data_IF_463432842204
#
_entry.id   IF_463432842204
#
_cell.length_a   1.000
_cell.length_b   1.000
_cell.length_c   1.000
_cell.angle_alpha   90.00
_cell.angle_beta   90.00
_cell.angle_gamma   90.00
#
_symmetry.space_group_name_H-M   'P 1'
#
loop_
_entity.id
_entity.type
_entity.pdbx_description
1 polymer ?
#
# COMPACT_ATOMS: atom_id res chain seq x y z
N UNK A 1 -8.45 -17.65 -40.81
CA UNK A 1 -7.37 -18.06 -39.99
C UNK A 1 -8.75 -18.73 -39.06
N UNK A 2 -9.00 -19.59 -39.31
CA UNK A 2 -9.29 -20.85 -38.85
C UNK A 2 -9.76 -20.82 -37.46
N UNK A 3 -10.85 -21.23 -37.09
CA UNK A 3 -11.80 -21.69 -36.12
C UNK A 3 -12.04 -22.91 -36.06
N UNK A 4 -11.23 -23.86 -34.80
CA UNK A 4 -11.36 -24.99 -35.09
C UNK A 4 -12.99 -25.89 -35.04
N UNK A 5 -13.42 -27.02 -35.07
CA UNK A 5 -14.56 -27.20 -35.02
C UNK A 5 -15.18 -28.13 -33.78
N UNK A 6 -16.04 -28.12 -33.94
CA UNK A 6 -17.07 -29.21 -32.51
C UNK A 6 -16.26 -30.64 -33.01
N UNK A 7 -16.37 -31.44 -31.71
CA UNK A 7 -16.82 -32.44 -31.35
C UNK A 7 -17.88 -33.62 -32.20
N UNK A 8 -16.82 -34.32 -32.99
CA UNK A 8 -18.05 -35.73 -33.73
C UNK A 8 -17.53 -36.82 -32.65
N UNK A 9 -18.66 -37.20 -32.11
CA UNK A 9 -19.31 -38.28 -31.70
C UNK A 9 -19.16 -39.30 -32.99
N UNK A 10 -18.56 -40.42 -33.03
CA UNK A 10 -19.22 -41.17 -33.95
C UNK A 10 -18.81 -43.25 -33.10
N UNK A 11 -20.54 -43.54 -33.05
CA UNK A 11 -20.46 -44.96 -32.48
C UNK A 11 -19.91 -45.69 -33.54
N UNK A 12 -19.75 -46.73 -33.10
CA UNK A 12 -18.97 -47.75 -33.83
C UNK A 12 -20.08 -49.04 -33.85
N UNK A 13 -20.33 -50.14 -34.95
CA UNK A 13 -21.61 -51.24 -35.02
C UNK A 13 -21.70 -52.03 -34.09
N UNK A 14 -21.09 -52.22 -33.20
CA UNK A 14 -21.09 -53.24 -32.07
C UNK A 14 -20.58 -52.44 -30.46
N UNK A 15 -22.05 -52.97 -30.12
CA UNK A 15 -22.46 -52.36 -28.47
C UNK A 15 -21.40 -52.98 -27.20
N UNK A 16 -20.02 -52.46 -27.32
CA UNK A 16 -19.48 -52.81 -25.98
C UNK A 16 -18.61 -51.74 -25.90
N UNK A 17 -19.06 -50.78 -24.07
CA UNK A 17 -18.45 -49.69 -23.67
C UNK A 17 -17.39 -50.76 -23.33
N UNK A 18 -16.02 -50.24 -23.64
CA UNK A 18 -14.85 -50.34 -22.85
C UNK A 18 -14.22 -48.87 -22.47
N UNK A 19 -14.32 -49.24 -21.26
CA UNK A 19 -13.53 -48.18 -20.32
C UNK A 19 -12.40 -48.49 -19.96
N UNK A 20 -11.55 -47.52 -20.79
CA UNK A 20 -10.15 -47.83 -21.09
C UNK A 20 -9.63 -47.40 -19.87
N UNK A 21 -9.17 -47.53 -18.33
CA UNK A 21 -8.40 -46.91 -17.82
C UNK A 21 -7.19 -46.95 -17.88
N UNK A 22 -6.39 -46.22 -18.79
CA UNK A 22 -5.24 -45.41 -18.70
C UNK A 22 -4.88 -45.34 -17.41
N UNK A 23 -4.22 -45.42 -16.53
CA UNK A 23 -3.51 -45.30 -15.40
C UNK A 23 -2.29 -44.85 -16.43
N UNK A 24 -2.14 -43.13 -16.51
CA UNK A 24 -1.08 -42.66 -16.55
C UNK A 24 -0.27 -42.10 -15.65
N UNK A 25 0.69 -43.22 -15.09
CA UNK A 25 2.22 -43.09 -14.52
C UNK A 25 2.79 -41.48 -15.00
N UNK A 26 2.16 -40.72 -13.78
CA UNK A 26 3.08 -39.40 -14.14
C UNK A 26 4.42 -39.37 -12.75
N UNK A 27 5.10 -40.05 -13.86
CA UNK A 27 7.00 -39.72 -13.57
C UNK A 27 7.12 -38.58 -12.98
N UNK A 28 6.82 -38.48 -11.60
CA UNK A 28 7.48 -37.12 -11.01
C UNK A 28 8.94 -36.98 -11.23
N UNK A 29 9.03 -36.54 -12.50
CA UNK A 29 10.33 -35.92 -12.88
C UNK A 29 10.89 -34.62 -11.77
N UNK A 30 11.63 -35.24 -10.58
CA UNK A 30 11.97 -34.23 -9.84
C UNK A 30 13.27 -33.74 -10.55
N UNK A 31 13.06 -32.58 -10.82
CA UNK A 31 14.02 -31.28 -11.72
C UNK A 31 13.73 -30.67 -10.69
N UNK A 32 14.66 -30.57 -9.16
CA UNK A 32 14.98 -29.56 -8.50
C UNK A 32 15.82 -28.14 -9.54
N UNK A 33 14.74 -27.33 -9.92
CA UNK A 33 14.86 -26.01 -10.09
C UNK A 33 15.42 -25.20 -8.77
N UNK A 34 16.72 -24.73 -9.08
CA UNK A 34 17.56 -23.67 -7.98
C UNK A 34 16.36 -22.14 -8.27
N UNK A 35 16.29 -21.54 -7.27
CA UNK A 35 16.28 -20.64 -7.09
C UNK A 35 15.68 -19.17 -7.94
N UNK A 36 14.63 -18.77 -7.39
CA UNK A 36 13.80 -17.52 -7.91
C UNK A 36 12.56 -17.42 -7.97
N UNK A 37 11.60 -18.21 -7.58
CA UNK A 37 10.43 -18.21 -7.73
C UNK A 37 9.22 -18.52 -6.65
N UNK A 38 9.68 -17.79 -5.21
CA UNK A 38 8.79 -17.77 -4.29
C UNK A 38 8.02 -16.97 -3.84
N UNK A 39 7.53 -15.74 -4.49
CA UNK A 39 6.85 -14.63 -5.08
C UNK A 39 5.49 -14.27 -6.15
N UNK A 40 5.52 -15.30 -6.71
CA UNK A 40 4.66 -15.23 -7.89
C UNK A 40 3.59 -15.00 -6.96
N UNK A 41 3.09 -14.30 -5.93
CA UNK A 41 1.51 -14.63 -5.99
C UNK A 41 0.82 -13.85 -4.82
N UNK A 42 1.54 -12.76 -4.06
CA UNK A 42 1.13 -12.02 -2.89
C UNK A 42 1.08 -10.68 -3.35
N UNK A 43 -0.46 -10.20 -3.21
CA UNK A 43 -0.97 -8.94 -3.74
C UNK A 43 -0.86 -8.05 -2.47
N UNK A 44 -0.07 -6.93 -2.35
CA UNK A 44 0.46 -6.14 -1.35
C UNK A 44 1.28 -5.04 -1.90
N UNK A 45 0.77 -4.19 -1.18
CA UNK A 45 1.58 -2.67 -1.45
C UNK A 45 2.10 -2.02 -0.46
N UNK A 46 2.53 -3.07 0.56
CA UNK A 46 3.30 -2.43 1.57
C UNK A 46 4.95 -3.28 1.21
N UNK A 47 6.20 -2.35 0.65
CA UNK A 47 7.45 -2.93 0.53
C UNK A 47 8.08 -4.00 0.96
N UNK A 48 7.81 -3.46 2.91
CA UNK A 48 8.10 -4.20 3.65
C UNK A 48 8.15 -6.45 3.56
N UNK A 49 6.81 -6.29 2.96
CA UNK A 49 5.93 -7.56 2.74
C UNK A 49 6.42 -8.24 1.45
N UNK A 50 6.87 -7.06 0.68
CA UNK A 50 7.41 -7.55 -0.89
C UNK A 50 9.37 -8.32 -0.32
N UNK A 51 9.80 -7.17 0.71
CA UNK A 51 11.19 -7.63 0.73
C UNK A 51 11.19 -8.67 1.69
N UNK A 52 9.86 -9.26 2.50
CA UNK A 52 10.02 -10.28 3.38
C UNK A 52 10.92 -10.17 4.68
N UNK A 53 11.41 -11.08 5.60
CA UNK A 53 11.64 -10.67 6.85
C UNK A 53 13.63 -10.74 6.82
N UNK A 54 13.87 -10.66 5.74
CA UNK A 54 15.62 -11.50 5.29
C UNK A 54 16.13 -10.16 5.71
N UNK A 55 16.85 -9.94 6.91
CA UNK A 55 18.13 -8.89 6.95
C UNK A 55 19.56 -9.02 5.88
N UNK A 56 19.42 -10.35 5.38
CA UNK A 56 20.62 -10.59 4.31
C UNK A 56 20.06 -10.97 3.33
N UNK A 57 20.79 -10.08 1.99
CA UNK A 57 21.35 -10.53 1.10
C UNK A 57 20.83 -10.00 -0.50
N UNK A 58 19.60 -9.58 -0.37
CA UNK A 58 19.23 -9.29 -1.62
C UNK A 58 20.05 -7.70 -2.45
N UNK A 59 20.88 -8.52 -3.47
CA UNK A 59 21.44 -7.67 -4.17
C UNK A 59 20.73 -6.52 -4.83
N UNK A 60 20.79 -4.97 -4.39
CA UNK A 60 20.37 -4.00 -4.64
C UNK A 60 19.45 -2.88 -3.65
N UNK A 61 19.09 -4.04 -2.78
CA UNK A 61 18.39 -3.65 -1.24
C UNK A 61 18.93 -3.79 -0.14
N UNK A 62 18.68 -2.46 0.05
CA UNK A 62 19.26 -1.70 1.00
C UNK A 62 18.20 -1.66 2.10
N UNK A 63 17.95 -2.36 3.58
CA UNK A 63 17.12 -2.54 4.69
C UNK A 63 17.96 -2.25 6.60
N UNK A 64 17.52 -1.02 6.72
CA UNK A 64 17.84 -0.89 8.04
C UNK A 64 16.61 -0.64 9.03
N UNK A 65 16.52 -1.27 10.25
CA UNK A 65 15.42 -1.33 11.20
C UNK A 65 15.82 -0.51 12.96
N UNK A 66 15.20 -0.02 13.13
CA UNK A 66 15.68 1.09 14.34
C UNK A 66 14.17 0.95 15.30
N UNK A 67 14.44 0.55 16.78
CA UNK A 67 12.94 0.80 17.53
C UNK A 67 13.42 1.85 17.80
N UNK A 68 12.35 2.33 18.44
CA UNK A 68 11.71 4.01 18.91
C UNK A 68 10.93 3.56 20.46
N UNK A 69 10.88 3.32 21.56
CA UNK A 69 10.26 2.53 22.10
C UNK A 69 9.26 1.39 21.67
N UNK A 70 8.26 1.18 21.36
CA UNK A 70 7.19 0.30 20.96
C UNK A 70 7.40 0.73 19.55
N UNK A 71 7.77 1.50 18.98
CA UNK A 71 7.59 1.90 17.45
C UNK A 71 8.78 1.45 16.90
N UNK A 72 8.34 0.43 16.11
CA UNK A 72 9.15 -0.19 14.57
C UNK A 72 9.62 1.27 13.45
N UNK A 73 10.90 1.49 13.03
CA UNK A 73 10.83 2.11 11.98
C UNK A 73 11.74 1.39 11.19
N UNK A 74 11.33 1.06 9.94
CA UNK A 74 12.59 -0.03 9.04
C UNK A 74 12.51 0.83 8.04
N UNK A 75 13.43 1.21 7.51
CA UNK A 75 14.16 1.63 5.86
C UNK A 75 14.19 1.03 5.20
N UNK A 76 13.68 0.88 3.89
CA UNK A 76 14.53 0.26 2.66
C UNK A 76 14.48 0.86 1.67
N UNK A 77 15.55 0.53 0.88
CA UNK A 77 16.00 1.59 -0.39
C UNK A 77 16.49 0.53 -1.21
N UNK A 78 15.33 0.54 -2.23
CA UNK A 78 15.55 -0.95 -3.55
C UNK A 78 16.57 0.52 -4.22
N UNK A 79 17.40 -0.36 -4.69
CA UNK A 79 18.70 0.73 -5.78
C UNK A 79 18.20 0.17 -6.72
N UNK A 80 18.52 -0.99 -7.37
CA UNK A 80 18.68 -1.59 -8.98
C UNK A 80 17.31 -1.29 -9.73
N UNK A 81 17.10 -1.61 -10.59
CA UNK A 81 16.07 -2.09 -11.40
C UNK A 81 15.62 -3.59 -11.56
N UNK A 82 16.79 -4.75 -11.40
CA UNK A 82 16.75 -5.97 -11.30
C UNK A 82 15.61 -6.18 -9.82
N UNK A 83 15.67 -5.24 -8.53
CA UNK A 83 15.35 -5.31 -7.33
C UNK A 83 13.84 -5.16 -7.12
N UNK A 84 13.87 -3.83 -8.00
CA UNK A 84 12.46 -3.63 -8.41
C UNK A 84 11.77 -4.62 -9.02
N UNK A 85 12.08 -4.86 -10.20
CA UNK A 85 11.31 -6.20 -10.93
C UNK A 85 10.66 -7.48 -10.20
N UNK A 86 12.11 -7.24 -9.30
CA UNK A 86 11.38 -8.80 -8.79
C UNK A 86 10.93 -8.91 -7.46
N UNK A 87 11.07 -7.53 -6.84
CA UNK A 87 9.88 -7.29 -5.52
C UNK A 87 8.47 -6.81 -6.32
N UNK A 88 8.51 -6.00 -7.10
CA UNK A 88 7.16 -5.78 -8.20
C UNK A 88 7.13 -4.62 -7.31
N UNK A 89 8.04 -3.34 -6.70
CA UNK A 89 8.15 -2.48 -6.35
C UNK A 89 8.64 -1.68 -7.27
N UNK A 90 8.64 -0.37 -7.03
CA UNK A 90 9.15 0.95 -7.69
C UNK A 90 10.72 1.18 -6.85
N UNK A 91 11.92 1.69 -7.83
CA UNK A 91 13.04 1.62 -7.23
C UNK A 91 13.00 3.53 -6.06
N UNK A 92 13.21 3.27 -5.31
CA UNK A 92 13.30 4.68 -3.94
C UNK A 92 13.29 3.82 -2.65
N UNK A 93 13.35 4.98 -1.69
CA UNK A 93 13.12 5.16 -0.08
C UNK A 93 11.60 4.59 0.03
N UNK A 94 11.66 3.52 1.14
CA UNK A 94 10.36 3.05 1.96
C UNK A 94 10.74 3.34 3.03
N UNK A 95 9.82 3.83 3.93
CA UNK A 95 9.65 3.98 5.17
C UNK A 95 8.99 3.47 6.05
N UNK A 96 8.55 2.34 6.76
CA UNK A 96 7.52 1.64 7.25
C UNK A 96 7.76 1.79 8.87
N UNK A 97 6.69 2.73 9.37
CA UNK A 97 6.59 2.90 10.57
C UNK A 97 5.60 2.13 11.49
N UNK A 98 5.72 1.08 11.93
CA UNK A 98 4.85 0.20 12.71
C UNK A 98 4.76 -0.08 14.27
N UNK A 99 3.13 0.07 14.49
CA UNK A 99 3.27 0.18 16.36
C UNK A 99 1.65 -0.82 16.25
N UNK A 100 1.84 -1.56 16.74
CA UNK A 100 0.54 -2.79 17.62
C UNK A 100 -0.37 -2.15 17.52
N UNK A 101 -1.03 -0.95 18.03
CA UNK A 101 -2.24 -0.63 18.31
C UNK A 101 -2.05 0.55 18.27
N UNK A 102 -1.92 1.47 16.79
CA UNK A 102 -1.86 2.46 15.85
C UNK A 102 -3.66 3.42 16.42
N UNK A 103 -4.61 2.85 15.92
CA UNK A 103 -5.56 3.45 16.31
C UNK A 103 -6.35 3.89 17.48
N UNK A 104 -5.61 3.02 18.65
CA UNK A 104 -6.13 3.21 19.93
C UNK A 104 -4.75 4.11 20.83
N UNK A 105 -3.98 4.28 20.07
CA UNK A 105 -2.99 4.94 21.02
C UNK A 105 -3.24 6.13 21.93
N UNK A 106 -2.34 6.27 23.03
CA UNK A 106 -3.04 7.52 23.77
C UNK A 106 -2.40 8.53 23.14
N UNK A 107 -2.74 9.63 23.63
CA UNK A 107 -2.00 11.50 23.01
C UNK A 107 0.01 11.45 22.96
N UNK A 108 0.41 10.37 24.29
CA UNK A 108 1.64 10.78 24.20
C UNK A 108 2.51 9.79 23.15
N UNK A 109 1.51 8.58 22.75
CA UNK A 109 2.17 7.97 21.18
C UNK A 109 1.62 8.40 20.15
N UNK A 110 0.71 8.80 20.34
CA UNK A 110 0.40 9.49 18.99
C UNK A 110 1.11 10.76 18.74
N UNK A 111 1.64 11.61 19.45
CA UNK A 111 2.41 12.50 19.26
C UNK A 111 3.95 11.91 18.78
N UNK A 112 4.30 11.12 19.40
CA UNK A 112 5.26 10.78 18.87
C UNK A 112 5.85 9.90 17.83
N UNK A 113 4.30 9.11 16.83
CA UNK A 113 4.32 8.49 16.28
C UNK A 113 3.98 9.81 14.92
N UNK A 114 3.26 10.84 15.35
CA UNK A 114 3.06 12.36 14.25
C UNK A 114 4.87 12.85 14.46
N UNK A 115 5.40 12.76 14.97
CA UNK A 115 7.13 13.44 15.10
C UNK A 115 8.16 12.59 14.02
N UNK A 116 7.92 11.24 14.24
CA UNK A 116 8.80 10.02 13.53
C UNK A 116 8.20 10.22 11.67
N UNK A 117 6.64 10.55 11.32
CA UNK A 117 6.30 10.38 10.26
C UNK A 117 6.60 12.11 9.93
N UNK A 118 6.59 12.96 10.77
CA UNK A 118 7.03 14.06 10.42
C UNK A 118 8.25 14.22 10.28
N UNK A 119 9.26 13.64 10.56
CA UNK A 119 10.46 13.63 10.03
C UNK A 119 10.87 12.82 8.72
N UNK A 120 10.36 11.61 8.72
CA UNK A 120 10.19 11.23 7.70
C UNK A 120 9.68 11.57 6.01
N UNK A 121 8.56 11.99 6.57
CA UNK A 121 8.01 13.18 5.21
C UNK A 121 8.72 13.83 4.75
N UNK A 122 9.33 15.13 5.88
CA UNK A 122 10.19 15.96 5.70
C UNK A 122 11.78 15.49 4.58
N UNK A 123 12.49 14.73 5.25
CA UNK A 123 13.39 14.16 4.74
C UNK A 123 13.16 14.01 3.41
N UNK A 124 11.81 13.53 2.96
CA UNK A 124 11.66 13.34 0.98
C UNK A 124 11.31 14.48 0.57
N UNK A 125 10.96 16.02 1.35
CA UNK A 125 10.47 16.89 1.02
C UNK A 125 11.79 17.86 0.34
N UNK A 126 11.42 19.11 -1.18
CA UNK A 126 12.53 20.25 -0.89
C UNK A 126 11.99 20.92 0.18
N UNK A 127 13.24 21.54 0.96
CA UNK A 127 13.26 22.48 1.87
C UNK A 127 12.59 23.86 1.90
N UNK A 128 12.34 23.96 0.82
CA UNK A 128 11.00 25.47 0.69
C UNK A 128 10.17 25.31 -0.57
N UNK A 129 9.38 25.75 -0.78
CA UNK A 129 8.42 26.22 -1.68
C UNK A 129 6.71 25.71 -1.39
N UNK A 130 5.54 25.53 -2.56
CA UNK A 130 4.60 25.33 -2.14
C UNK A 130 4.36 23.86 -2.54
N UNK A 131 3.39 22.81 -1.45
CA UNK A 131 3.10 21.64 -1.52
C UNK A 131 1.65 21.28 -1.69
N UNK A 132 1.76 20.34 -2.72
CA UNK A 132 0.20 20.08 -2.73
C UNK A 132 0.04 18.59 -2.43
N UNK A 133 -1.09 18.56 -1.47
CA UNK A 133 -1.60 17.56 -0.51
C UNK A 133 -2.57 16.83 -1.41
N UNK A 134 -2.74 15.47 -1.97
CA UNK A 134 -3.64 14.74 -2.71
C UNK A 134 -4.13 13.86 -1.83
N UNK A 135 -5.20 13.83 -1.30
CA UNK A 135 -6.05 12.64 -0.87
C UNK A 135 -6.65 11.38 -1.64
N UNK A 136 -6.27 10.65 -1.70
CA UNK A 136 -6.73 9.71 -2.56
C UNK A 136 -8.12 8.49 -2.55
N UNK A 137 -8.72 7.79 -3.17
CA UNK A 137 -9.60 7.53 -2.71
C UNK A 137 -10.84 7.97 -2.73
N UNK A 138 -12.06 6.69 -2.25
CA UNK A 138 -13.59 7.17 -2.39
C UNK A 138 -14.19 7.55 -1.40
N UNK A 139 -14.49 8.74 -0.65
CA UNK A 139 -15.23 8.67 0.38
C UNK A 139 -16.10 7.91 1.04
N UNK A 140 -17.18 7.44 0.01
CA UNK A 140 -18.16 6.46 -0.20
C UNK A 140 -18.03 5.13 0.39
N UNK A 141 -16.60 4.75 0.50
CA UNK A 141 -16.78 3.87 1.00
C UNK A 141 -15.41 3.67 1.61
N UNK A 142 -15.60 3.26 2.94
CA UNK A 142 -14.84 3.51 4.25
C UNK A 142 -13.52 3.41 4.63
N UNK A 143 -13.31 2.23 4.24
CA UNK A 143 -12.21 1.48 4.17
C UNK A 143 -11.06 2.15 3.16
N UNK A 144 -11.63 3.06 2.27
CA UNK A 144 -11.24 3.68 0.84
C UNK A 144 -10.70 4.91 1.08
N UNK A 145 -12.22 5.63 2.15
CA UNK A 145 -11.83 7.08 2.83
C UNK A 145 -10.91 7.78 3.25
N UNK A 146 -9.74 7.27 3.84
CA UNK A 146 -8.82 7.44 3.97
C UNK A 146 -7.74 8.80 3.49
N UNK A 147 -7.52 8.94 2.77
CA UNK A 147 -7.21 10.07 1.73
C UNK A 147 -7.63 11.37 1.92
N UNK A 148 -9.05 11.16 1.72
CA UNK A 148 -9.89 11.91 1.69
C UNK A 148 -10.39 12.51 3.37
N UNK A 149 -9.99 11.70 4.22
CA UNK A 149 -9.89 12.10 6.04
C UNK A 149 -8.87 12.91 6.64
N UNK A 150 -7.89 12.27 5.44
CA UNK A 150 -6.45 13.36 6.15
C UNK A 150 -6.23 14.66 5.34
N UNK A 151 -7.00 14.88 4.35
CA UNK A 151 -6.81 15.92 3.84
C UNK A 151 -7.84 17.45 4.63
N UNK A 152 -9.03 16.52 4.67
CA UNK A 152 -9.85 17.52 5.96
C UNK A 152 -9.44 18.08 6.89
N UNK A 153 -8.21 17.00 7.33
CA UNK A 153 -7.17 18.01 8.92
C UNK A 153 -6.07 18.52 8.40
N UNK A 154 -5.53 18.78 6.75
CA UNK A 154 -4.74 19.68 6.67
C UNK A 154 -4.98 20.88 7.01
N UNK A 155 -4.10 21.74 7.15
CA UNK A 155 -4.06 23.28 7.39
C UNK A 155 -3.35 23.79 6.27
N UNK A 156 -4.82 24.24 5.67
CA UNK A 156 -4.40 24.78 4.46
C UNK A 156 -4.17 26.12 4.28
N UNK A 157 -3.16 26.96 3.58
CA UNK A 157 -2.43 27.93 4.01
C UNK A 157 -2.63 28.92 2.81
N UNK A 158 -2.44 28.08 1.51
CA UNK A 158 -1.79 28.48 -0.30
C UNK A 158 -3.29 30.03 -0.47
N UNK A 159 -4.20 29.74 0.45
CA UNK A 159 -5.01 30.79 -0.41
C UNK A 159 -4.55 32.57 0.43
N UNK A 160 -4.48 32.20 1.81
CA UNK A 160 -4.05 33.18 2.96
C UNK A 160 -2.50 34.02 2.54
N UNK A 161 -1.83 33.52 1.30
CA UNK A 161 -0.53 33.67 1.31
C UNK A 161 -0.62 35.37 1.38
N UNK A 162 -1.81 36.05 0.66
CA UNK A 162 -1.17 37.22 -0.04
C UNK A 162 -1.75 38.50 0.99
N UNK A 163 -2.56 37.89 2.16
CA UNK A 163 -3.01 38.96 2.99
C UNK A 163 -2.30 38.18 4.58
N UNK A 164 -1.52 37.64 4.72
CA UNK A 164 -0.66 36.77 5.81
C UNK A 164 0.47 37.69 5.85
N UNK A 165 0.54 38.04 7.74
CA UNK A 165 1.77 39.12 7.73
C UNK A 165 3.32 37.95 7.46
N UNK A 166 3.91 38.92 7.33
CA UNK A 166 5.44 38.74 7.31
C UNK A 166 5.75 37.18 8.32
N UNK A 167 5.67 37.90 9.29
CA UNK A 167 5.85 37.05 10.67
C UNK A 167 5.59 35.51 10.87
N UNK A 168 4.51 35.53 10.16
CA UNK A 168 3.22 34.08 10.24
C UNK A 168 4.03 33.11 9.05
N UNK A 169 4.19 33.73 7.97
CA UNK A 169 4.77 33.18 6.47
C UNK A 169 6.27 32.52 6.59
N UNK A 170 7.02 33.65 7.55
CA UNK A 170 8.42 32.45 8.22
C UNK A 170 8.50 31.51 8.84
N UNK A 171 7.19 31.23 9.08
CA UNK A 171 6.65 30.46 10.43
C UNK A 171 6.03 28.77 9.77
N UNK A 172 5.26 29.31 9.00
CA UNK A 172 4.33 28.05 8.11
C UNK A 172 4.67 27.75 6.54
N UNK A 173 4.32 26.93 5.68
CA UNK A 173 4.87 26.93 4.23
C UNK A 173 3.09 26.90 3.79
N UNK A 174 3.43 27.57 2.59
CA UNK A 174 2.25 27.26 1.42
C UNK A 174 1.96 26.21 0.99
N UNK A 175 0.70 25.55 1.47
CA UNK A 175 0.15 24.33 1.33
C UNK A 175 -1.27 24.00 0.59
N UNK A 176 -1.64 23.69 -0.43
CA UNK A 176 -2.74 23.45 -1.05
C UNK A 176 -3.50 22.18 -0.91
N UNK A 177 -4.35 21.57 -0.77
CA UNK A 177 -5.33 20.04 -0.37
C UNK A 177 -6.41 20.03 -1.57
N UNK A 178 -6.35 18.62 -1.78
CA UNK A 178 -7.49 18.58 -3.12
C UNK A 178 -7.70 16.91 -2.25
N UNK A 179 -8.98 16.22 -2.01
CA UNK A 179 -9.81 15.08 -2.43
C UNK A 179 -10.24 14.92 -3.72
N UNK A 180 -9.16 14.38 -4.92
CA UNK A 180 -10.39 14.23 -6.33
C UNK A 180 -11.32 13.32 -6.32
N UNK A 181 -11.52 12.58 -5.66
CA UNK A 181 -12.22 11.73 -5.99
C UNK A 181 -11.89 10.14 -6.37
N UNK A 182 -12.72 9.67 -7.05
CA UNK A 182 -12.07 8.32 -8.00
C UNK A 182 -13.14 8.28 -9.60
N UNK A 183 -12.36 8.31 -10.57
CA UNK A 183 -13.48 7.75 -11.80
C UNK A 183 -14.89 7.18 -12.14
N UNK A 184 -15.46 6.63 -10.82
CA UNK A 184 -16.92 6.35 -11.33
C UNK A 184 -17.85 7.21 -10.79
N UNK A 185 -16.92 8.15 -9.94
CA UNK A 185 -17.84 9.75 -9.98
C UNK A 185 -17.25 10.99 -10.30
N UNK A 186 -16.04 10.95 -10.88
CA UNK A 186 -15.98 12.13 -11.62
C UNK A 186 -16.05 12.23 -13.31
N UNK A 187 -15.58 10.93 -13.42
CA UNK A 187 -15.43 10.80 -15.24
C UNK A 187 -14.47 10.97 -16.16
N UNK A 188 -13.54 11.04 -14.70
CA UNK A 188 -12.01 11.74 -15.09
C UNK A 188 -10.91 10.58 -13.74
N UNK A 189 -9.86 10.49 -14.61
CA UNK A 189 -8.80 9.36 -14.45
C UNK A 189 -8.27 9.97 -13.13
N UNK A 190 -7.69 9.83 -12.12
CA UNK A 190 -7.37 10.74 -10.93
C UNK A 190 -6.21 11.05 -11.14
N UNK A 191 -5.32 10.59 -12.08
CA UNK A 191 -3.71 10.39 -12.33
C UNK A 191 -4.27 12.03 -13.20
N UNK A 192 -5.11 12.10 -14.24
CA UNK A 192 -5.07 13.03 -15.43
C UNK A 192 -5.77 14.47 -14.76
N UNK A 193 -6.30 14.56 -13.61
CA UNK A 193 -6.88 15.59 -13.49
C UNK A 193 -5.53 16.03 -12.02
N UNK A 194 -5.44 15.14 -11.80
CA UNK A 194 -4.10 15.37 -10.62
C UNK A 194 -2.59 15.81 -11.71
N UNK A 195 -2.63 15.83 -12.63
CA UNK A 195 -1.74 15.81 -13.65
C UNK A 195 -2.37 17.70 -13.68
N UNK A 196 -2.94 17.68 -14.68
CA UNK A 196 -3.41 18.92 -14.77
C UNK A 196 -3.56 20.42 -13.55
N UNK A 197 -3.80 20.02 -12.21
CA UNK A 197 -3.93 20.55 -11.29
C UNK A 197 -2.77 20.69 -11.02
N UNK A 198 -1.38 19.90 -10.70
CA UNK A 198 0.06 20.41 -11.17
C UNK A 198 1.01 21.12 -11.86
N UNK A 199 0.22 20.89 -13.10
CA UNK A 199 0.67 21.85 -14.51
C UNK A 199 0.40 23.47 -14.13
N UNK A 200 -0.96 23.78 -13.44
CA UNK A 200 -1.57 25.09 -13.54
C UNK A 200 -1.04 25.48 -11.86
N UNK A 201 -0.81 24.98 -10.64
CA UNK A 201 -0.83 25.16 -9.19
C UNK A 201 0.76 25.64 -9.45
N UNK A 202 1.43 24.52 -10.09
CA UNK A 202 3.42 24.21 -10.28
C UNK A 202 3.43 24.06 -8.89
N UNK A 203 3.01 23.24 -7.86
CA UNK A 203 3.88 22.78 -5.84
C UNK A 203 4.99 22.19 -6.62
N UNK A 204 6.48 22.56 -5.70
CA UNK A 204 7.76 22.05 -5.65
C UNK A 204 7.87 20.36 -5.22
N UNK A 205 6.28 19.92 -4.39
CA UNK A 205 6.46 18.73 -4.23
C UNK A 205 4.72 18.30 -4.26
N UNK A 206 4.43 17.14 -4.35
CA UNK A 206 2.90 16.45 -4.09
C UNK A 206 3.73 15.47 -2.92
N UNK A 207 2.50 15.58 -2.49
CA UNK A 207 1.84 14.07 -1.24
C UNK A 207 1.00 13.66 -1.72
N UNK A 208 0.90 12.07 -1.76
CA UNK A 208 -0.46 11.86 -1.93
C UNK A 208 -0.39 10.61 -1.11
N UNK A 209 -2.41 10.69 -0.50
CA UNK A 209 -2.33 9.85 0.80
C UNK A 209 -3.31 8.87 0.43
N UNK A 210 -2.90 7.50 0.40
CA UNK A 210 -3.90 6.74 -0.04
C UNK A 210 -4.26 5.40 1.10
N UNK A 211 -5.20 4.75 0.91
CA UNK A 211 -5.02 3.30 1.80
C UNK A 211 -4.92 2.30 1.15
N UNK A 212 -3.63 1.56 1.77
CA UNK A 212 -3.56 0.24 1.03
C UNK A 212 -3.37 -0.54 1.27
N UNK A 213 -3.57 -1.84 0.62
CA UNK A 213 -3.93 -3.55 0.76
C UNK A 213 -2.33 -4.10 1.17
N UNK A 214 -2.45 -4.87 2.50
CA UNK A 214 -1.42 -5.73 3.39
C UNK A 214 -1.62 -6.92 2.97
N UNK A 215 -0.89 -8.12 2.81
CA UNK A 215 -0.71 -9.17 3.17
C UNK A 215 -0.68 -10.03 4.15
N UNK A 216 -0.46 -9.20 5.30
CA UNK A 216 -0.70 -9.52 6.78
C UNK A 216 -1.80 -8.77 7.36
N UNK A 217 -3.13 -9.70 7.77
CA UNK A 217 -4.18 -9.13 8.64
C UNK A 217 -3.65 -8.51 9.70
N UNK A 218 -2.58 -8.83 10.23
CA UNK A 218 -1.52 -7.87 11.58
C UNK A 218 -1.26 -6.56 10.79
N UNK A 219 -1.28 -6.51 9.80
CA UNK A 219 -0.99 -4.81 9.77
C UNK A 219 -1.94 -3.75 9.04
N UNK A 220 -3.20 -4.38 9.30
CA UNK A 220 -4.46 -3.13 9.20
C UNK A 220 -4.22 -2.46 10.29
N UNK A 221 -4.30 -1.52 9.64
CA UNK A 221 -4.23 0.00 10.93
C UNK A 221 -3.19 -0.37 11.97
N UNK A 222 -2.11 -0.72 11.62
CA UNK A 222 -0.87 -0.38 12.93
C UNK A 222 0.48 -0.14 11.99
N UNK A 223 0.44 -0.07 10.57
CA UNK A 223 1.13 0.29 10.10
C UNK A 223 1.05 1.37 9.23
N UNK A 224 2.23 2.52 9.19
CA UNK A 224 2.16 3.80 8.06
C UNK A 224 3.50 3.72 7.28
N UNK A 225 3.36 3.37 6.00
CA UNK A 225 4.34 3.33 4.78
C UNK A 225 4.61 4.64 3.85
N UNK A 226 5.96 5.15 4.16
CA UNK A 226 5.97 6.52 3.66
C UNK A 226 7.20 5.97 2.40
N UNK A 227 7.10 6.93 1.35
CA UNK A 227 8.06 6.56 -0.01
C UNK A 227 8.10 7.81 -0.97
N UNK A 228 9.04 7.92 -1.62
CA UNK A 228 9.54 8.55 -2.61
C UNK A 228 8.80 8.31 -4.08
N UNK A 229 8.30 7.38 -4.21
CA UNK A 229 8.43 6.48 -5.43
C UNK A 229 6.87 6.92 -6.11
N UNK A 230 6.00 7.59 -5.12
CA UNK A 230 4.76 7.88 -5.32
C UNK A 230 3.83 6.85 -5.55
N UNK A 231 2.22 6.64 -6.00
CA UNK A 231 1.69 5.60 -5.39
C UNK A 231 0.96 5.18 -6.61
N UNK A 232 0.70 3.79 -7.08
CA UNK A 232 0.14 3.33 -8.06
C UNK A 232 -1.66 2.67 -7.55
N UNK A 233 -2.47 3.71 -7.75
CA UNK A 233 -3.73 3.28 -7.36
C UNK A 233 -4.54 1.84 -7.67
N UNK A 234 -4.86 0.96 -6.77
CA UNK A 234 -5.41 -0.41 -7.36
C UNK A 234 -3.91 -1.22 -7.59
N UNK A 235 -2.57 -1.05 -7.22
CA UNK A 235 -2.03 -2.02 -7.29
C UNK A 235 -2.58 -3.41 -6.93
N UNK A 236 -2.95 -3.44 -5.80
CA UNK A 236 -4.04 -4.73 -5.83
C UNK A 236 -4.80 -5.37 -6.05
N UNK A 237 -5.97 -4.38 -7.25
CA UNK A 237 -6.95 -4.65 -8.02
C UNK A 237 -6.90 -4.43 -9.41
N UNK A 238 -6.01 -5.22 -9.57
CA UNK A 238 -6.12 -5.79 -11.12
C UNK A 238 -5.76 -4.69 -11.93
N UNK A 239 -5.88 -3.76 -11.93
CA UNK A 239 -5.76 -2.88 -13.29
C UNK A 239 -4.55 -1.79 -13.42
N UNK A 240 -4.10 -1.65 -14.48
CA UNK A 240 -3.23 -0.85 -14.68
C UNK A 240 -3.50 0.50 -15.26
N UNK A 241 -4.09 1.11 -13.88
CA UNK A 241 -3.67 2.79 -13.82
C UNK A 241 -2.65 3.22 -13.48
N UNK A 242 -2.70 4.30 -14.45
CA UNK A 242 -1.57 5.39 -13.92
C UNK A 242 -1.28 5.83 -12.85
N UNK A 243 -0.25 5.55 -12.21
CA UNK A 243 0.15 6.36 -10.62
C UNK A 243 0.10 7.73 -10.72
N UNK A 244 0.11 8.07 -9.48
CA UNK A 244 0.46 9.64 -9.37
C UNK A 244 2.14 9.36 -8.86
N UNK A 245 3.08 9.50 -9.94
CA UNK A 245 4.67 9.58 -9.49
C UNK A 245 5.23 10.70 -10.09
N UNK A 246 6.31 10.96 -9.64
CA UNK A 246 7.26 11.73 -10.23
C UNK A 246 7.33 11.90 -11.68
N UNK A 247 7.66 10.54 -12.70
CA UNK A 247 7.35 10.59 -13.96
C UNK A 247 5.89 10.94 -14.47
N UNK A 248 4.62 10.92 -14.01
CA UNK A 248 3.68 10.90 -14.14
C UNK A 248 3.52 12.85 -13.80
N UNK A 249 3.83 13.24 -12.91
CA UNK A 249 3.70 14.29 -12.52
C UNK A 249 4.54 15.91 -12.49
N UNK A 250 5.71 15.09 -12.69
CA UNK A 250 7.06 16.29 -13.31
C UNK A 250 7.16 16.78 -11.86
N UNK A 251 6.98 15.91 -10.70
CA UNK A 251 7.47 16.70 -9.37
C UNK A 251 7.40 15.42 -8.60
N UNK A 252 8.39 15.72 -7.81
CA UNK A 252 8.32 15.21 -6.31
C UNK A 252 6.96 14.66 -6.02
N UNK A 253 6.44 13.13 -5.80
CA UNK A 253 5.86 12.72 -4.95
C UNK A 253 5.88 11.71 -4.31
N UNK A 254 5.86 12.11 -2.76
CA UNK A 254 5.84 11.67 -1.73
C UNK A 254 4.41 11.16 -1.75
N UNK A 255 4.14 9.72 -1.13
CA UNK A 255 3.35 8.86 -1.30
C UNK A 255 3.26 8.61 0.66
N UNK A 256 2.17 8.59 1.38
CA UNK A 256 1.69 7.96 2.71
C UNK A 256 0.45 6.63 2.59
N UNK A 257 0.54 5.99 3.19
CA UNK A 257 -0.30 4.72 3.51
C UNK A 257 -0.58 3.92 4.34
N UNK A 258 -1.33 3.54 4.84
CA UNK A 258 -1.76 2.35 5.92
C UNK A 258 -3.16 1.55 5.14
N UNK A 259 -2.28 0.30 5.37
CA UNK A 259 -2.84 -0.53 5.19
C UNK A 259 -4.48 -1.09 5.61
N UNK A 260 -5.39 -0.55 4.80
CA UNK A 260 -7.02 -0.50 5.45
C UNK A 260 -7.82 -1.89 5.19
N UNK A 261 -7.30 -2.87 4.57
CA UNK A 261 -7.83 -3.55 3.94
C UNK A 261 -6.49 -5.08 3.71
N UNK A 262 -7.62 -5.96 3.39
CA UNK A 262 -6.49 -7.36 3.06
C UNK A 262 -7.53 -7.76 1.60
N UNK A 263 -7.32 -9.11 0.76
CA UNK A 263 -7.72 -9.82 0.04
C UNK A 263 -8.17 -10.99 1.18
N UNK A 264 -9.47 -11.47 1.12
CA UNK A 264 -10.35 -12.21 0.91
C UNK A 264 -9.53 -14.09 0.72
N UNK A 265 -8.76 -14.19 -0.20
CA UNK A 265 -7.47 -15.16 -0.16
C UNK A 265 -6.74 -14.95 0.91
N UNK A 266 -5.59 -13.81 1.04
CA UNK A 266 -4.81 -13.48 2.47
C UNK A 266 -5.63 -14.13 4.04
N UNK A 267 -7.40 -13.78 4.33
CA UNK A 267 -7.38 -14.56 5.32
C UNK A 267 -7.87 -15.78 5.26
N UNK A 268 -8.30 -16.44 3.72
CA UNK A 268 -8.12 -17.91 3.90
C UNK A 268 -7.14 -18.44 3.95
N UNK A 269 -5.66 -18.04 3.27
CA UNK A 269 -4.66 -18.79 3.52
C UNK A 269 -4.04 -18.53 4.46
N UNK A 270 -4.12 -17.61 5.92
CA UNK A 270 -3.42 -16.80 7.04
C UNK A 270 -4.58 -18.29 7.91
N UNK A 271 -5.44 -18.50 7.96
CA UNK A 271 -6.64 -19.60 8.37
C UNK A 271 -5.85 -21.08 8.19
N UNK A 272 -5.65 -21.22 6.99
CA UNK A 272 -5.24 -22.75 6.51
C UNK A 272 -3.70 -23.52 6.66
N UNK A 273 -3.15 -21.94 7.10
CA UNK A 273 -1.88 -21.96 7.58
C UNK A 273 -1.66 -22.33 9.11
N UNK A 274 -2.44 -21.56 9.48
CA UNK A 274 -2.60 -21.73 11.23
C UNK A 274 -3.09 -23.52 11.93
N UNK A 275 -4.45 -24.16 10.59
CA UNK A 275 -4.45 -25.12 10.94
C UNK A 275 -3.48 -26.19 10.43
N UNK A 276 -2.14 -26.26 9.65
CA UNK A 276 -1.32 -26.50 9.23
C UNK A 276 -0.40 -26.46 9.91
N UNK A 277 0.07 -25.44 10.68
CA UNK A 277 0.73 -25.30 12.09
C UNK A 277 0.75 -26.07 13.18
N UNK A 278 -0.99 -26.07 13.52
CA UNK A 278 -1.25 -26.50 14.64
C UNK A 278 -2.06 -28.39 14.70
N UNK A 279 -1.83 -28.84 13.02
CA UNK A 279 -1.73 -29.84 13.29
C UNK A 279 -0.67 -30.58 12.73
N UNK A 280 0.54 -30.10 12.78
CA UNK A 280 1.89 -30.16 12.25
C UNK A 280 2.42 -30.87 11.03
N UNK A 281 1.21 -30.38 10.47
CA UNK A 281 1.29 -31.07 8.67
C UNK A 281 2.30 -30.08 7.88
N UNK A 282 3.60 -30.04 8.51
CA UNK A 282 4.65 -29.21 8.53
C UNK A 282 5.98 -29.93 8.87
N UNK A 283 5.67 -31.60 9.06
CA UNK A 283 7.02 -32.15 8.77
C UNK A 283 7.83 -32.44 7.06
N UNK A 284 8.72 -32.72 6.87
CA UNK A 284 9.85 -32.68 6.02
C UNK A 284 8.71 -33.49 4.38
N UNK A 285 7.82 -34.36 4.77
CA UNK A 285 7.22 -35.21 4.03
C UNK A 285 6.11 -34.34 3.57
N UNK A 286 5.35 -33.89 3.95
CA UNK A 286 4.22 -33.00 3.90
C UNK A 286 4.14 -31.10 3.46
N UNK A 287 5.35 -30.93 3.56
CA UNK A 287 5.73 -29.21 2.96
C UNK A 287 5.01 -29.40 1.46
N UNK A 288 5.54 -30.16 0.84
CA UNK A 288 4.40 -30.12 -0.68
C UNK A 288 3.36 -29.90 -0.84
N UNK A 289 2.56 -30.76 0.38
CA UNK A 289 1.07 -31.08 -0.22
C UNK A 289 0.30 -29.79 0.77
N UNK A 290 1.29 -29.01 1.94
CA UNK A 290 0.57 -28.13 2.65
C UNK A 290 0.88 -26.47 1.65
N UNK A 291 2.15 -26.40 0.67
CA UNK A 291 2.23 -25.28 -0.29
C UNK A 291 1.39 -25.23 -1.73
N UNK A 292 1.06 -26.53 -1.88
CA UNK A 292 0.02 -26.77 -2.34
C UNK A 292 -1.11 -26.37 -2.32
N UNK A 293 -1.93 -26.79 -1.19
CA UNK A 293 -3.52 -26.39 -0.56
C UNK A 293 -3.16 -24.45 -0.25
N UNK A 294 -1.95 -24.34 0.00
CA UNK A 294 -1.89 -22.86 0.08
C UNK A 294 -2.15 -21.73 -0.78
N UNK A 295 -1.28 -22.43 -1.95
CA UNK A 295 -1.28 -21.51 -3.45
C UNK A 295 -2.79 -22.42 -4.04
N UNK A 296 -3.52 -23.29 -3.93
CA UNK A 296 -4.85 -23.47 -4.66
C UNK A 296 -5.68 -22.43 -4.23
N UNK A 297 -5.83 -22.22 -2.23
CA UNK A 297 -6.77 -20.86 -2.00
C UNK A 297 -5.95 -19.69 -2.36
N UNK A 298 -4.61 -19.55 -2.51
CA UNK A 298 -4.55 -17.64 -3.10
C UNK A 298 -4.81 -17.83 -4.71
N UNK A 299 -4.88 -19.26 -5.28
CA UNK A 299 -5.47 -19.24 -6.85
C UNK A 299 -6.93 -19.14 -6.64
N UNK A 300 -7.49 -19.36 -6.08
CA UNK A 300 -8.97 -20.04 -6.11
C UNK A 300 -10.48 -18.70 -6.52
N UNK A 301 -11.14 -18.72 -6.34
CA UNK A 301 -12.58 -18.21 -6.90
C UNK A 301 -13.06 -16.96 -6.09
N UNK A 302 -12.14 -16.71 -5.57
CA UNK A 302 -12.44 -15.24 -4.01
C UNK A 302 -12.72 -14.09 -4.83
N UNK A 303 -12.13 -13.82 -5.85
CA UNK A 303 -11.99 -12.54 -7.05
C UNK A 303 -11.42 -11.74 -5.96
N UNK A 304 -11.87 -10.53 -6.50
CA UNK A 304 -10.99 -8.96 -5.95
C UNK A 304 -11.79 -8.96 -5.02
N UNK A 305 -12.27 -9.23 -3.64
CA UNK A 305 -12.71 -9.57 -2.37
C UNK A 305 -11.76 -9.17 -1.52
N UNK A 306 -12.40 -7.84 -1.22
CA UNK A 306 -11.21 -7.43 0.07
C UNK A 306 -11.85 -7.36 1.61
N UNK A 307 -11.53 -7.66 2.59
CA UNK A 307 -11.70 -7.65 4.20
C UNK A 307 -11.25 -6.60 5.08
N UNK A 308 -12.21 -6.32 5.77
CA UNK A 308 -11.40 -5.15 6.58
C UNK A 308 -12.50 -5.44 8.05
N UNK A 309 -11.82 -4.69 9.18
CA UNK A 309 -12.46 -4.75 10.09
C UNK A 309 -13.86 -4.06 10.40
N UNK A 310 -14.39 -4.94 11.45
CA UNK A 310 -16.11 -3.96 11.82
C UNK A 310 -16.07 -2.68 12.12
N UNK A 311 -14.48 -2.11 12.99
CA UNK A 311 -14.56 -0.79 13.32
C UNK A 311 -13.94 -0.46 12.10
N UNK A 312 -13.58 -0.21 11.44
CA UNK A 312 -13.12 0.69 9.82
C UNK A 312 -13.57 1.73 10.28
N UNK A 313 -14.67 2.34 9.92
CA UNK A 313 -15.30 3.93 10.37
C UNK A 313 -14.70 4.27 11.61
N UNK A 314 -14.04 4.10 12.65
CA UNK A 314 -13.42 4.64 13.60
C UNK A 314 -12.00 4.66 13.43
N UNK A 315 -11.82 3.70 12.98
CA UNK A 315 -9.76 3.56 12.72
C UNK A 315 -9.52 4.13 11.75
N UNK A 316 -10.36 4.65 11.03
CA UNK A 316 -10.11 5.27 9.94
C UNK A 316 -10.17 6.99 10.00
N UNK A 317 -10.88 7.02 11.19
CA UNK A 317 -10.57 8.76 11.58
C UNK A 317 -9.65 8.65 12.23
N UNK A 318 -9.01 7.70 13.34
CA UNK A 318 -8.08 7.78 13.95
C UNK A 318 -6.65 8.08 13.35
N UNK A 319 -6.61 7.46 12.36
CA UNK A 319 -5.22 6.60 11.61
C UNK A 319 -5.68 8.15 10.94
N UNK A 320 -6.95 9.03 10.42
CA UNK A 320 -6.43 10.21 9.31
C UNK A 320 -6.21 11.27 10.22
N UNK A 321 -6.09 11.11 11.56
CA UNK A 321 -6.04 12.18 12.55
C UNK A 321 -4.53 12.37 12.83
N UNK A 322 -4.04 11.21 13.05
CA UNK A 322 -2.44 11.03 13.23
C UNK A 322 -1.72 11.37 12.12
N UNK A 323 -1.78 11.40 11.03
CA UNK A 323 -1.44 11.33 9.76
C UNK A 323 -1.20 12.67 9.37
N UNK A 324 -2.37 13.32 9.55
CA UNK A 324 -3.10 15.14 9.70
C UNK A 324 -1.87 15.52 10.44
N UNK A 325 -1.26 15.46 11.87
CA UNK A 325 -0.82 15.99 12.66
C UNK A 325 0.80 16.08 12.16
N UNK A 326 1.27 14.75 12.16
CA UNK A 326 2.37 14.19 11.23
C UNK A 326 2.76 14.94 9.90
N UNK A 327 1.77 15.44 8.98
CA UNK A 327 2.18 16.38 8.03
C UNK A 327 2.14 17.45 8.06
N UNK A 328 0.93 18.33 8.97
CA UNK A 328 0.75 19.19 9.67
C UNK A 328 2.51 19.87 10.04
N UNK A 329 2.72 19.28 11.30
CA UNK A 329 4.59 18.99 11.93
C UNK A 329 5.19 18.89 10.39
N UNK A 330 5.14 18.25 9.47
CA UNK A 330 5.88 18.25 8.45
C UNK A 330 6.27 19.15 8.20
N UNK A 331 5.01 20.05 7.27
CA UNK A 331 4.41 20.73 6.81
C UNK A 331 5.00 22.39 7.46
N UNK A 332 4.74 22.69 8.52
CA UNK A 332 5.15 23.63 9.46
C UNK A 332 5.68 23.18 10.65
N UNK A 333 7.16 23.27 10.51
CA UNK A 333 8.34 22.75 11.35
C UNK A 333 8.40 23.59 12.64
N UNK A 334 8.08 24.87 12.42
CA UNK A 334 8.18 26.37 12.92
C UNK A 334 6.96 27.02 13.46
N UNK A 335 5.87 26.33 13.31
CA UNK A 335 4.64 26.17 14.67
C UNK A 335 4.64 25.50 15.76
N UNK A 336 4.55 25.69 16.58
CA UNK A 336 4.52 25.29 17.86
C UNK A 336 2.67 24.58 17.72
N UNK A 337 2.82 23.31 18.78
CA UNK A 337 1.89 22.21 18.78
C UNK A 337 0.52 23.00 19.61
N UNK A 338 0.37 23.97 20.31
CA UNK A 338 -0.78 24.53 20.60
C UNK A 338 -1.25 25.96 19.38
N UNK A 339 -0.21 26.34 18.67
CA UNK A 339 -0.43 27.08 17.82
C UNK A 339 -1.59 26.51 16.42
N UNK A 340 -0.60 25.60 16.36
CA UNK A 340 -1.20 24.25 14.83
C UNK A 340 -2.67 23.73 15.28
N UNK A 341 -3.00 22.78 16.73
CA UNK A 341 -4.29 22.80 17.40
C UNK A 341 -5.14 24.18 17.36
N UNK A 342 -4.76 25.45 17.33
CA UNK A 342 -5.78 26.38 17.09
C UNK A 342 -5.88 26.57 15.99
N UNK A 343 -5.07 26.96 14.99
CA UNK A 343 -5.37 26.77 13.69
C UNK A 343 -6.32 25.71 13.11
N UNK A 344 -6.46 24.27 13.19
CA UNK A 344 -6.62 23.49 12.80
C UNK A 344 -8.16 23.38 13.45
N UNK A 345 -8.88 23.92 14.51
CA UNK A 345 -10.24 23.63 15.34
C UNK A 345 -11.21 24.84 15.47
N UNK A 346 -10.67 26.18 14.27
CA UNK A 346 -11.21 27.25 14.14
C UNK A 346 -12.12 27.55 12.79
#
# INVERSE_FOLDING_TARGET
>A
MAIPPFFSLRLTRDGSLYAAHKIFAFRACCTLRKDGDCMRGFRTDLAMESVGQRQDGMSGVEMNARMLEDIRVTDIHIRTQEAAEHLQKNRGRYTTIEYSNLPKCDADKQHLIARVLSKTVRELLPEQGDVLVIGLGNRNVTADALGTRVVERMLVTRHLWQTMEESVKRKVRSVSAIAPGVLGLTGIETAELCRGLVEHVKPCAVIAIDALAAFDSGRICTTIQVTDTGIHPGSGVGNHRLGLTEETLHVPVIAVGVPMVVYASTIARDALSRLIDAYHLSGDEDQPAADALLRQVSEGTMGEMVVTPREIDELVLSVAEMIGDGLNHALHPKLEDDALYTFMHQ
#
